data_IF_468382547824
#
_entry.id   IF_468382547824
#
_cell.length_a   1.000
_cell.length_b   1.000
_cell.length_c   1.000
_cell.angle_alpha   90.00
_cell.angle_beta   90.00
_cell.angle_gamma   90.00
#
_symmetry.space_group_name_H-M   'P 1'
#
loop_
_entity.id
_entity.type
_entity.pdbx_description
1 polymer ?
#
# COMPACT_ATOMS: atom_id res chain seq x y z
N UNK A 1 -9.29 22.14 -22.71
CA UNK A 1 -9.27 21.88 -21.49
C UNK A 1 -9.85 21.00 -20.92
N UNK A 2 -10.51 19.91 -21.21
CA UNK A 2 -11.39 18.81 -20.46
C UNK A 2 -10.67 18.76 -19.03
N UNK A 3 -12.32 19.30 -18.21
CA UNK A 3 -12.34 18.90 -16.71
C UNK A 3 -12.12 17.19 -16.36
N UNK A 4 -10.97 16.74 -15.92
CA UNK A 4 -11.33 15.30 -15.70
C UNK A 4 -12.71 14.81 -15.35
N UNK A 5 -13.50 14.06 -16.14
CA UNK A 5 -14.37 13.34 -15.22
C UNK A 5 -14.34 13.19 -13.83
N UNK A 6 -15.53 14.16 -12.88
CA UNK A 6 -15.04 13.89 -11.54
C UNK A 6 -16.04 12.98 -11.31
N UNK A 7 -16.05 11.41 -9.95
CA UNK A 7 -17.12 11.31 -9.64
C UNK A 7 -18.16 11.24 -8.92
N UNK A 8 -17.27 12.06 -7.49
CA UNK A 8 -17.68 12.48 -7.01
C UNK A 8 -16.89 13.82 -6.17
N UNK A 9 -17.60 15.14 -5.35
CA UNK A 9 -16.80 15.63 -4.46
C UNK A 9 -17.11 15.94 -3.51
N UNK A 10 -16.05 16.82 -2.73
CA UNK A 10 -16.13 16.91 -0.98
C UNK A 10 -15.91 18.42 -0.64
N UNK A 11 -16.41 18.86 -0.05
CA UNK A 11 -16.85 20.24 0.66
C UNK A 11 -15.65 20.02 1.78
N UNK A 12 -14.67 21.00 1.49
CA UNK A 12 -13.88 21.33 1.81
C UNK A 12 -14.04 23.32 2.62
N UNK A 13 -13.14 23.23 3.67
CA UNK A 13 -13.79 25.00 4.27
C UNK A 13 -12.77 25.95 3.03
N UNK A 14 -12.20 25.73 2.38
CA UNK A 14 -11.33 26.45 1.07
C UNK A 14 -12.36 25.87 0.06
N UNK A 15 -13.35 25.33 -0.18
CA UNK A 15 -13.77 25.28 -1.68
C UNK A 15 -13.97 23.44 -1.67
N UNK A 16 -15.26 23.05 -2.40
CA UNK A 16 -15.63 21.92 -3.05
C UNK A 16 -14.20 21.17 -4.00
N UNK A 17 -13.61 20.14 -3.72
CA UNK A 17 -12.76 19.05 -4.46
C UNK A 17 -13.59 18.03 -5.02
N UNK A 18 -13.49 18.14 -6.28
CA UNK A 18 -13.98 16.98 -7.48
C UNK A 18 -12.79 15.49 -7.40
N UNK A 19 -13.37 14.83 -7.20
CA UNK A 19 -13.00 13.16 -7.40
C UNK A 19 -13.03 12.73 -7.93
N UNK A 20 -11.92 11.39 -8.55
CA UNK A 20 -12.37 10.65 -9.50
C UNK A 20 -11.79 9.34 -8.73
N UNK A 21 -12.71 8.00 -8.86
CA UNK A 21 -12.60 6.67 -8.05
C UNK A 21 -11.54 6.16 -8.96
N UNK A 22 -11.19 6.28 -10.70
CA UNK A 22 -11.01 5.27 -10.91
C UNK A 22 -9.28 5.48 -10.50
N UNK A 23 -8.57 3.83 -10.63
CA UNK A 23 -7.13 3.54 -10.21
C UNK A 23 -7.16 3.54 -8.95
N UNK A 24 -8.22 4.03 -8.19
CA UNK A 24 -7.43 4.06 -6.14
C UNK A 24 -7.43 2.73 -5.72
N UNK A 25 -8.09 1.49 -6.39
CA UNK A 25 -8.22 0.39 -5.66
C UNK A 25 -6.42 0.13 -6.01
N UNK A 26 -5.95 -0.03 -7.28
CA UNK A 26 -4.64 -0.02 -8.25
C UNK A 26 -3.47 0.39 -7.21
N UNK A 27 -3.89 1.93 -6.95
CA UNK A 27 -2.90 2.85 -5.84
C UNK A 27 -3.23 2.73 -4.31
N UNK A 28 -3.98 1.31 -4.11
CA UNK A 28 -3.76 0.86 -2.81
C UNK A 28 -3.17 -0.34 -2.82
N UNK A 29 -2.85 -1.21 -3.43
CA UNK A 29 -2.63 -2.24 -3.24
C UNK A 29 -0.89 -2.42 -3.15
N UNK A 30 -0.27 -1.50 -3.01
CA UNK A 30 0.85 -1.33 -3.04
C UNK A 30 2.10 -2.80 -3.92
N UNK A 31 2.32 -2.51 -4.90
CA UNK A 31 2.58 -3.92 -5.52
C UNK A 31 3.85 -3.80 -5.21
N UNK A 32 4.65 -4.03 -4.01
CA UNK A 32 6.09 -4.59 -3.80
C UNK A 32 6.40 -5.97 -5.14
N UNK A 33 7.12 -5.67 -5.46
CA UNK A 33 7.57 -7.04 -5.98
C UNK A 33 8.55 -7.71 -4.93
N UNK A 34 7.68 -9.41 -4.39
CA UNK A 34 8.32 -9.48 -3.45
C UNK A 34 9.45 -10.22 -3.30
N UNK A 35 10.26 -10.74 -5.08
CA UNK A 35 11.40 -11.01 -5.08
C UNK A 35 12.52 -10.30 -5.12
N UNK A 36 12.11 -9.02 -5.47
CA UNK A 36 13.07 -7.43 -5.30
C UNK A 36 13.40 -7.26 -3.65
N UNK A 37 12.24 -7.43 -3.04
CA UNK A 37 12.23 -7.24 -2.11
C UNK A 37 13.36 -7.91 -0.85
N UNK A 38 13.24 -9.33 -1.13
CA UNK A 38 13.88 -10.32 -1.01
C UNK A 38 15.35 -10.34 -1.26
N UNK A 39 15.74 -9.64 -2.26
CA UNK A 39 17.16 -9.20 -2.63
C UNK A 39 17.51 -8.05 -2.20
N UNK A 40 16.71 -6.75 -1.84
CA UNK A 40 17.11 -5.94 -1.17
C UNK A 40 17.46 -6.07 0.50
N UNK A 41 16.73 -7.05 0.96
CA UNK A 41 16.59 -7.16 2.71
C UNK A 41 17.84 -7.86 2.41
N UNK A 42 18.39 -8.86 1.42
CA UNK A 42 19.96 -9.01 1.62
C UNK A 42 21.07 -8.81 1.24
N UNK A 43 21.10 -7.23 0.72
CA UNK A 43 21.76 -6.70 -0.32
C UNK A 43 22.96 -6.14 0.83
N UNK A 44 24.42 -6.24 0.11
CA UNK A 44 25.78 -5.41 0.85
C UNK A 44 25.96 -4.35 1.63
N UNK A 45 25.03 -3.01 0.89
CA UNK A 45 24.73 -2.12 0.92
C UNK A 45 23.59 -1.85 2.30
N UNK A 46 24.15 -1.66 3.50
CA UNK A 46 23.30 -1.82 4.69
C UNK A 46 22.07 -0.91 4.77
N UNK A 47 22.11 0.61 4.19
CA UNK A 47 20.85 0.72 4.52
C UNK A 47 19.92 0.14 3.39
N UNK A 48 19.75 -0.52 2.33
CA UNK A 48 18.77 -1.21 1.50
C UNK A 48 18.93 -2.35 2.36
N UNK A 49 19.79 -2.67 2.89
CA UNK A 49 19.03 -4.33 3.63
C UNK A 49 18.13 -3.84 5.18
N UNK A 50 18.44 -3.14 5.83
CA UNK A 50 17.69 -1.92 6.97
C UNK A 50 16.27 -1.96 6.59
N UNK A 51 16.15 -1.09 5.44
CA UNK A 51 14.96 -0.57 4.70
C UNK A 51 13.71 -2.11 4.42
N UNK A 52 14.31 -3.22 3.87
CA UNK A 52 13.49 -4.09 3.30
C UNK A 52 13.32 -5.72 4.39
N UNK A 53 14.16 -5.30 5.36
CA UNK A 53 13.83 -6.00 6.53
C UNK A 53 12.51 -6.41 7.03
N UNK A 54 11.22 -5.22 7.04
CA UNK A 54 10.42 -5.27 7.90
C UNK A 54 9.12 -6.11 6.62
N UNK A 55 9.44 -5.77 5.20
CA UNK A 55 9.05 -6.01 4.28
C UNK A 55 9.38 -7.47 3.94
N UNK A 56 9.88 -8.06 4.21
CA UNK A 56 10.11 -9.43 4.18
C UNK A 56 9.58 -10.45 5.49
N UNK A 57 9.62 -9.83 6.88
CA UNK A 57 9.27 -10.26 7.99
C UNK A 57 7.46 -10.56 7.80
N UNK A 58 6.95 -9.42 7.53
CA UNK A 58 5.43 -8.90 7.10
C UNK A 58 4.81 -10.16 6.17
N UNK A 59 5.43 -10.56 5.53
CA UNK A 59 5.22 -11.16 4.66
C UNK A 59 5.19 -13.08 4.85
N UNK A 60 6.45 -12.85 5.35
CA UNK A 60 6.79 -14.25 6.20
C UNK A 60 6.05 -14.80 7.42
N UNK A 61 5.63 -13.91 8.06
CA UNK A 61 4.52 -14.07 9.35
C UNK A 61 3.49 -14.22 8.11
N UNK A 62 2.69 -14.19 7.72
CA UNK A 62 1.67 -14.71 6.86
C UNK A 62 1.73 -16.12 6.21
N UNK A 63 2.86 -16.62 6.33
CA UNK A 63 3.05 -18.41 5.89
C UNK A 63 3.33 -19.26 6.73
N UNK A 64 3.38 -18.63 8.10
CA UNK A 64 4.72 -19.05 9.65
C UNK A 64 3.29 -19.51 10.30
N UNK A 65 2.18 -18.39 10.41
CA UNK A 65 0.58 -18.70 11.37
C UNK A 65 -0.20 -19.64 11.56
N UNK A 66 -0.29 -20.29 10.21
CA UNK A 66 -1.39 -20.96 9.84
C UNK A 66 -2.79 -20.89 10.14
N UNK A 67 -2.67 -19.23 10.02
CA UNK A 67 -3.66 -18.52 10.24
C UNK A 67 -4.30 -18.16 9.04
N UNK A 68 -4.83 -18.78 8.23
CA UNK A 68 -5.76 -18.88 6.97
C UNK A 68 -6.87 -17.43 7.18
N UNK A 69 -6.65 -16.35 7.32
CA UNK A 69 -7.15 -15.32 7.82
C UNK A 69 -8.49 -15.67 6.17
N UNK A 70 -9.68 -15.95 6.94
CA UNK A 70 -10.45 -16.10 5.91
C UNK A 70 -11.03 -14.90 5.72
N UNK A 71 -10.67 -14.42 4.13
CA UNK A 71 -10.78 -13.51 3.72
C UNK A 71 -9.51 -12.85 3.61
N UNK A 72 -8.76 -12.65 2.68
CA UNK A 72 -7.91 -11.69 2.87
C UNK A 72 -8.18 -10.67 2.51
N UNK A 73 -8.18 -9.60 3.93
CA UNK A 73 -7.99 -8.48 3.64
C UNK A 73 -6.31 -7.87 3.44
N UNK A 74 -6.09 -7.43 2.11
CA UNK A 74 -5.31 -6.54 1.79
C UNK A 74 -4.83 -5.68 2.69
N UNK A 75 -3.89 -5.68 3.32
CA UNK A 75 -3.71 -4.31 3.97
C UNK A 75 -3.53 -3.00 3.24
N UNK A 76 -4.47 -2.17 3.01
CA UNK A 76 -4.48 -1.24 2.32
C UNK A 76 -3.69 0.05 3.20
N UNK A 77 -3.37 0.39 2.15
CA UNK A 77 -1.99 1.53 2.67
C UNK A 77 -2.57 2.99 3.06
N UNK A 78 -4.28 3.16 2.59
CA UNK A 78 -4.98 3.93 3.93
C UNK A 78 -5.00 3.49 5.12
N UNK A 79 -4.99 2.02 5.61
CA UNK A 79 -5.39 1.59 6.97
C UNK A 79 -4.16 1.95 7.68
N UNK A 80 -2.88 2.23 6.82
CA UNK A 80 -1.60 2.47 7.67
C UNK A 80 -1.88 3.61 8.08
N UNK A 81 -2.12 4.50 7.07
CA UNK A 81 -2.55 5.77 7.28
C UNK A 81 -3.22 6.68 7.99
N UNK A 82 -3.89 5.91 8.75
CA UNK A 82 -5.20 6.32 9.45
C UNK A 82 -4.54 6.50 11.18
N UNK A 83 -3.18 5.65 11.69
CA UNK A 83 -3.01 5.36 13.24
C UNK A 83 -1.70 6.66 13.61
N UNK A 84 -1.52 7.42 12.00
CA UNK A 84 -0.25 8.69 12.53
C UNK A 84 -0.99 9.31 12.73
#
# INVERSE_FOLDING_TARGET
KGKAEANFEIHHYAGSVPYTATGWLEKNKDPINTTVATLFAKSKNSMLSHLYVDVVEEEGNSAKTGVKKKGGSMQTISATHRVS
#
